data_IF_856776659096
#
_entry.id   IF_856776659096
#
_cell.length_a   1.000
_cell.length_b   1.000
_cell.length_c   1.000
_cell.angle_alpha   90.00
_cell.angle_beta   90.00
_cell.angle_gamma   90.00
#
_symmetry.space_group_name_H-M   'P 1'
#
loop_
_entity.id
_entity.type
_entity.pdbx_description
1 polymer ?
#
# COMPACT_ATOMS: atom_id res chain seq x y z
N UNK A 1 13.32 -5.64 -9.57
CA UNK A 1 12.20 -6.02 -8.68
C UNK A 1 11.79 -6.55 -8.44
N UNK A 2 11.21 -7.07 -7.35
CA UNK A 2 10.96 -8.07 -6.73
C UNK A 2 9.24 -8.42 -7.13
N UNK A 3 8.97 -9.75 -7.07
CA UNK A 3 7.84 -10.02 -8.22
C UNK A 3 6.73 -10.52 -6.71
N UNK A 4 5.16 -9.71 -6.73
CA UNK A 4 4.13 -9.55 -6.18
C UNK A 4 3.29 -9.48 -6.62
N UNK A 5 2.37 -10.36 -6.06
CA UNK A 5 0.81 -9.71 -6.69
C UNK A 5 0.16 -9.49 -6.03
N UNK A 6 -1.48 -8.50 -6.79
CA UNK A 6 -2.03 -7.59 -5.65
C UNK A 6 -3.39 -8.20 -6.52
N UNK A 7 -4.31 -8.65 -5.31
CA UNK A 7 -5.55 -8.83 -5.96
C UNK A 7 -6.50 -8.13 -6.54
N UNK A 8 -7.38 -8.31 -7.20
CA UNK A 8 -7.98 -7.71 -7.91
C UNK A 8 -9.00 -6.16 -6.90
N UNK A 9 -9.56 -6.83 -5.97
CA UNK A 9 -10.30 -5.72 -4.86
C UNK A 9 -9.02 -4.66 -4.24
N UNK A 10 -7.84 -5.20 -4.04
CA UNK A 10 -6.75 -4.33 -3.11
C UNK A 10 -6.46 -3.18 -4.73
N UNK A 11 -6.33 -3.79 -5.96
CA UNK A 11 -6.12 -2.56 -7.04
C UNK A 11 -7.21 -1.81 -7.45
N UNK A 12 -8.32 -1.92 -6.87
CA UNK A 12 -9.72 -1.21 -6.63
C UNK A 12 -9.97 -0.59 -5.75
N UNK A 13 -9.33 -0.35 -4.57
CA UNK A 13 -9.34 0.32 -3.75
C UNK A 13 -8.08 1.05 -3.72
N UNK A 14 -7.09 0.92 -4.47
CA UNK A 14 -5.96 2.11 -4.80
C UNK A 14 -6.82 2.99 -5.82
N UNK A 15 -7.48 2.15 -6.94
CA UNK A 15 -7.56 3.25 -7.62
C UNK A 15 -8.52 4.53 -7.00
N UNK A 16 -9.47 4.15 -6.15
CA UNK A 16 -10.87 5.06 -5.27
C UNK A 16 -9.82 5.47 -4.23
N UNK A 17 -8.57 5.40 -3.31
CA UNK A 17 -8.24 6.12 -2.78
C UNK A 17 -7.67 7.22 -3.61
N UNK A 18 -6.84 6.71 -4.66
CA UNK A 18 -6.04 7.98 -5.43
C UNK A 18 -7.38 9.17 -5.92
N UNK A 19 -8.17 8.20 -6.31
CA UNK A 19 -9.25 9.44 -7.10
C UNK A 19 -10.06 10.26 -5.89
N UNK A 20 -10.18 9.45 -4.44
CA UNK A 20 -10.64 10.45 -3.24
C UNK A 20 -9.75 11.76 -3.25
N UNK A 21 -8.10 11.18 -3.19
CA UNK A 21 -7.03 12.43 -3.28
C UNK A 21 -7.05 12.99 -3.72
N UNK A 22 -7.04 12.96 -5.26
CA UNK A 22 -7.26 14.15 -6.59
C UNK A 22 -8.34 14.69 -6.09
N UNK A 23 -9.79 14.40 -6.20
CA UNK A 23 -11.15 15.10 -5.73
C UNK A 23 -10.83 15.96 -4.77
N UNK A 24 -10.09 15.86 -3.33
CA UNK A 24 -9.89 16.54 -1.82
C UNK A 24 -8.82 17.44 -2.07
N UNK A 25 -7.88 16.67 -2.25
CA UNK A 25 -6.54 17.49 -2.31
C UNK A 25 -5.52 18.24 -3.61
N UNK A 26 -6.33 17.91 -4.76
CA UNK A 26 -5.68 18.08 -5.99
C UNK A 26 -4.84 16.62 -6.84
N UNK A 27 -4.23 17.40 -7.64
CA UNK A 27 -3.35 16.65 -8.66
C UNK A 27 -1.65 16.28 -8.00
N UNK A 28 -1.67 16.81 -7.15
CA UNK A 28 0.11 17.44 -6.64
C UNK A 28 -0.19 16.02 -5.57
N UNK A 29 -0.96 16.17 -4.85
CA UNK A 29 -1.61 14.95 -3.37
C UNK A 29 -1.88 14.07 -4.04
N UNK A 30 -2.28 13.75 -4.99
CA UNK A 30 -3.00 12.16 -5.90
C UNK A 30 -1.20 11.82 -6.63
N UNK A 31 -0.46 12.10 -7.04
CA UNK A 31 0.85 12.16 -7.03
C UNK A 31 1.90 11.62 -6.18
N UNK A 32 1.91 12.08 -5.31
CA UNK A 32 2.93 12.17 -4.26
C UNK A 32 2.13 10.82 -3.47
N UNK A 33 1.02 10.66 -2.90
CA UNK A 33 0.22 9.68 -2.74
C UNK A 33 0.12 8.33 -3.30
N UNK A 34 0.46 8.31 -4.54
CA UNK A 34 0.52 7.28 -5.89
C UNK A 34 1.98 7.09 -5.51
N UNK A 35 2.99 7.90 -5.40
CA UNK A 35 4.65 7.28 -5.15
C UNK A 35 4.88 6.64 -4.14
N UNK A 36 3.76 7.00 -2.83
CA UNK A 36 4.38 6.50 -1.51
C UNK A 36 3.40 5.49 -1.65
N UNK A 37 2.58 5.01 -2.14
CA UNK A 37 1.79 3.71 -2.42
C UNK A 37 3.07 2.67 -2.90
N UNK A 38 3.19 3.33 -4.35
CA UNK A 38 4.40 2.35 -4.65
C UNK A 38 5.81 2.21 -3.83
N UNK A 39 6.24 2.43 -3.45
CA UNK A 39 7.07 2.52 -2.57
C UNK A 39 7.12 1.28 -1.65
N UNK A 40 5.77 1.77 -1.09
CA UNK A 40 5.42 1.01 0.07
C UNK A 40 5.38 -0.59 -0.29
N UNK A 41 4.59 -0.68 -1.75
CA UNK A 41 4.68 -2.21 -2.43
C UNK A 41 6.01 -3.04 -2.56
N UNK A 42 6.41 -1.81 -3.56
CA UNK A 42 8.07 -2.23 -3.63
C UNK A 42 8.84 -2.84 -2.62
N UNK A 43 8.81 -1.94 -0.98
CA UNK A 43 9.72 -2.37 0.07
C UNK A 43 9.22 -3.39 0.80
N UNK A 44 7.75 -3.84 0.64
CA UNK A 44 7.15 -5.26 1.87
C UNK A 44 7.75 -5.97 0.62
N UNK A 45 7.22 -5.92 -1.18
CA UNK A 45 7.91 -7.19 -1.82
C UNK A 45 9.57 -7.32 -2.15
N UNK A 46 10.01 -6.76 -1.61
CA UNK A 46 11.65 -6.86 -1.17
C UNK A 46 12.07 -7.50 0.30
N UNK A 47 11.48 -6.79 1.28
CA UNK A 47 11.81 -7.52 3.01
C UNK A 47 9.80 -7.34 3.70
N UNK A 48 9.67 -8.38 3.42
CA UNK A 48 8.14 -8.38 4.08
C UNK A 48 7.89 -8.35 5.96
N UNK A 49 9.27 -8.48 6.42
CA UNK A 49 9.59 -8.52 7.89
C UNK A 49 10.18 -6.89 8.09
N UNK A 50 10.22 -5.88 6.97
CA UNK A 50 11.05 -4.42 7.48
C UNK A 50 10.36 -4.05 8.41
N UNK A 51 10.96 -3.15 9.09
CA UNK A 51 10.84 -1.78 10.09
C UNK A 51 9.08 -1.67 9.75
N UNK A 52 8.38 -1.77 10.30
CA UNK A 52 7.00 -1.30 10.26
C UNK A 52 6.11 -2.49 10.53
N UNK A 53 6.55 -2.77 9.55
CA UNK A 53 5.74 -4.54 9.23
C UNK A 53 5.15 -5.17 10.86
N UNK A 54 3.84 -5.11 11.73
CA UNK A 54 3.04 -5.46 12.06
C UNK A 54 2.73 -6.95 12.23
N UNK A 55 2.99 -8.22 12.69
CA UNK A 55 2.38 -9.09 12.23
C UNK A 55 0.50 -8.74 13.04
N UNK A 56 0.03 -9.59 12.47
CA UNK A 56 -1.83 -9.92 12.27
C UNK A 56 -1.80 -10.82 12.57
N UNK A 57 -1.72 -12.00 12.99
CA UNK A 57 -1.61 -13.15 13.37
C UNK A 57 -2.95 -13.64 14.42
N UNK A 58 -3.66 -12.51 14.88
CA UNK A 58 -5.19 -12.11 15.47
C UNK A 58 -6.13 -12.10 14.98
N UNK A 59 -5.53 -11.49 13.63
CA UNK A 59 -7.07 -11.57 12.50
C UNK A 59 -6.78 -12.79 11.73
N UNK A 60 -5.89 -13.28 11.04
CA UNK A 60 -5.29 -14.77 10.43
C UNK A 60 -4.12 -14.85 10.04
N UNK A 61 -3.69 -16.16 10.04
CA UNK A 61 -1.97 -16.88 10.18
C UNK A 61 -1.46 -16.10 9.19
N UNK A 62 -0.13 -15.20 9.35
CA UNK A 62 0.72 -15.02 8.22
C UNK A 62 0.07 -13.34 7.71
N UNK A 63 -0.98 -13.04 8.16
CA UNK A 63 -1.35 -11.59 7.73
C UNK A 63 -0.60 -10.25 8.48
N UNK A 64 -0.05 -9.56 7.36
CA UNK A 64 0.67 -8.65 8.30
C UNK A 64 0.13 -7.15 7.85
N UNK A 65 0.54 -5.81 8.57
CA UNK A 65 0.06 -4.65 8.17
C UNK A 65 1.26 -3.54 8.16
N UNK A 66 1.41 -2.31 7.47
CA UNK A 66 2.24 -1.81 7.39
C UNK A 66 1.58 -0.44 7.45
N UNK A 67 1.98 0.28 8.12
CA UNK A 67 1.38 2.18 7.89
C UNK A 67 2.31 2.68 6.74
N UNK A 68 2.12 3.47 6.31
CA UNK A 68 2.15 4.45 5.42
C UNK A 68 2.49 5.77 5.95
N UNK A 69 3.96 6.26 5.98
CA UNK A 69 4.14 7.67 6.56
C UNK A 69 4.90 8.69 5.95
#
# INVERSE_FOLDING_TARGET
>A
MAKYRISHDAQADIVDILRFTHNRFGDAARRRYQALIGAALEAVATDPQQVGSISREELEAGLRSIHLV
#
